data_IF_946808352382
#
_entry.id   IF_946808352382
#
_cell.length_a   1.000
_cell.length_b   1.000
_cell.length_c   1.000
_cell.angle_alpha   90.00
_cell.angle_beta   90.00
_cell.angle_gamma   90.00
#
_symmetry.space_group_name_H-M   'P 1'
#
loop_
_entity.id
_entity.type
_entity.pdbx_description
1 polymer ?
#
# COMPACT_ATOMS: atom_id res chain seq x y z
N UNK A 1 -25.79 -13.37 26.50
CA UNK A 1 -24.00 -13.15 26.16
C UNK A 1 -23.94 -12.41 24.73
N UNK A 2 -23.50 -11.28 25.24
CA UNK A 2 -23.32 -10.24 24.75
C UNK A 2 -21.83 -10.33 24.17
N UNK A 3 -22.44 -10.37 22.43
CA UNK A 3 -20.69 -10.22 21.63
C UNK A 3 -19.86 -9.16 21.55
N UNK A 4 -19.21 -8.72 22.86
CA UNK A 4 -18.75 -7.37 22.92
C UNK A 4 -17.47 -7.54 22.20
N UNK A 5 -17.48 -6.59 21.26
CA UNK A 5 -16.27 -5.96 20.31
C UNK A 5 -14.63 -5.25 20.76
N UNK A 6 -13.55 -5.82 21.03
CA UNK A 6 -12.60 -4.65 21.61
C UNK A 6 -12.15 -4.43 19.81
N UNK A 7 -12.34 -3.02 20.22
CA UNK A 7 -11.39 -2.15 19.39
C UNK A 7 -10.34 -1.45 20.14
N UNK A 8 -9.14 -1.64 20.18
CA UNK A 8 -8.08 -1.41 21.05
C UNK A 8 -6.70 -1.00 20.55
N UNK A 9 -6.43 0.10 20.68
CA UNK A 9 -5.37 0.61 20.13
C UNK A 9 -5.32 2.12 19.48
N UNK A 10 -4.95 3.34 19.89
CA UNK A 10 -4.57 4.18 19.01
C UNK A 10 -3.46 4.89 18.90
N UNK A 11 -1.99 4.62 18.05
CA UNK A 11 -1.11 5.05 18.38
C UNK A 11 -0.87 6.59 17.48
N UNK A 12 -0.54 7.89 17.67
CA UNK A 12 -0.49 9.00 17.22
C UNK A 12 0.76 9.39 17.13
N UNK A 13 1.45 9.58 15.76
CA UNK A 13 2.77 10.55 15.50
C UNK A 13 2.98 11.09 14.87
N UNK A 14 3.27 12.85 15.53
CA UNK A 14 3.60 13.68 14.93
C UNK A 14 4.95 13.91 14.89
N UNK A 15 5.62 14.54 13.73
CA UNK A 15 7.06 14.45 13.62
C UNK A 15 6.80 16.23 13.35
N UNK A 16 7.12 17.14 14.47
CA UNK A 16 7.72 18.23 14.72
C UNK A 16 6.89 18.49 16.43
N UNK A 17 7.85 18.27 17.28
CA UNK A 17 7.16 18.27 18.90
C UNK A 17 6.11 17.10 18.67
N UNK A 18 6.48 15.97 19.39
CA UNK A 18 5.65 14.77 19.63
C UNK A 18 4.65 15.03 20.46
N UNK A 19 3.88 15.21 20.33
CA UNK A 19 2.70 14.77 21.23
C UNK A 19 2.11 12.72 20.44
N UNK A 20 2.00 12.09 21.78
CA UNK A 20 1.75 10.69 21.47
C UNK A 20 0.71 10.59 22.05
N UNK A 21 -0.31 10.75 21.56
CA UNK A 21 -1.30 9.77 22.64
C UNK A 21 -1.53 8.43 22.25
N UNK A 22 -1.73 7.62 23.16
CA UNK A 22 -2.10 6.47 23.08
C UNK A 22 -3.38 6.10 24.13
N UNK A 23 -4.45 5.54 23.42
CA UNK A 23 -5.57 4.88 24.47
C UNK A 23 -5.48 3.28 24.13
N UNK A 24 -5.17 2.93 25.31
CA UNK A 24 -5.64 1.33 24.92
C UNK A 24 -6.50 0.68 26.27
N UNK A 25 -7.67 0.18 25.66
CA UNK A 25 -8.48 -1.24 26.97
C UNK A 25 -7.70 -1.79 27.37
N UNK A 26 -7.99 -1.12 28.99
CA UNK A 26 -7.48 -1.97 29.81
C UNK A 26 -7.86 -3.83 29.98
N UNK A 27 -9.35 -4.02 29.26
CA UNK A 27 -9.95 -5.16 29.26
C UNK A 27 -9.17 -6.18 28.13
N UNK A 28 -8.63 -5.51 26.74
CA UNK A 28 -7.95 -6.21 25.66
C UNK A 28 -6.46 -6.54 25.93
N UNK A 29 -5.73 -5.47 27.07
CA UNK A 29 -4.39 -5.63 27.45
C UNK A 29 -4.24 -7.30 28.38
N UNK A 30 -5.54 -7.57 29.08
CA UNK A 30 -5.51 -8.78 30.07
C UNK A 30 -5.81 -9.73 29.19
N UNK A 31 -7.04 -9.75 28.00
CA UNK A 31 -7.21 -10.81 27.04
C UNK A 31 -5.78 -11.21 26.43
N UNK A 32 -5.07 -10.29 25.69
CA UNK A 32 -4.20 -10.75 24.80
C UNK A 32 -2.57 -10.78 25.91
N UNK A 33 -2.61 -10.91 26.73
CA UNK A 33 -1.40 -10.56 27.67
C UNK A 33 -0.23 -9.93 27.40
N UNK A 34 -0.55 -8.73 26.98
CA UNK A 34 -0.36 -7.81 25.79
C UNK A 34 0.87 -6.90 27.49
N UNK A 35 2.55 -7.09 27.24
CA UNK A 35 2.74 -6.33 28.25
C UNK A 35 3.27 -5.51 27.35
N UNK A 36 2.68 -4.07 28.35
CA UNK A 36 3.38 -2.64 27.15
C UNK A 36 4.43 -2.55 27.12
N UNK A 37 5.45 -2.89 27.94
CA UNK A 37 6.68 -3.08 28.35
C UNK A 37 7.77 -3.61 26.96
N UNK A 38 6.81 -4.36 26.77
CA UNK A 38 7.43 -5.53 25.19
C UNK A 38 7.85 -4.26 23.81
N UNK A 39 6.39 -3.48 24.25
CA UNK A 39 6.01 -2.31 23.15
C UNK A 39 7.58 -1.02 23.51
N UNK A 40 8.10 -0.54 24.89
CA UNK A 40 8.71 0.20 24.93
C UNK A 40 9.82 -0.93 24.73
N UNK A 41 10.24 -1.99 24.51
CA UNK A 41 11.43 -2.53 24.27
C UNK A 41 11.12 -3.09 22.61
N UNK A 42 10.51 -2.12 21.70
CA UNK A 42 11.10 -2.22 20.14
C UNK A 42 12.21 -1.52 20.22
N UNK A 43 13.41 -2.52 20.43
CA UNK A 43 14.48 -2.11 20.20
C UNK A 43 15.40 -2.16 18.54
N UNK A 44 14.75 -0.72 17.75
CA UNK A 44 14.92 -0.09 16.85
C UNK A 44 16.62 0.17 17.15
N UNK A 45 17.90 -0.07 16.14
CA UNK A 45 19.19 0.38 17.11
C UNK A 45 19.27 1.60 16.14
N UNK A 46 18.99 2.36 17.15
CA UNK A 46 19.09 4.01 17.15
C UNK A 46 20.42 4.27 16.69
N UNK A 47 21.17 3.43 16.84
CA UNK A 47 22.44 3.51 16.49
C UNK A 47 23.25 4.12 14.73
N UNK A 48 22.45 3.24 14.43
CA UNK A 48 22.45 3.64 12.74
C UNK A 48 21.56 5.14 11.86
N UNK A 49 20.78 5.50 13.36
CA UNK A 49 20.20 7.06 12.59
C UNK A 49 20.50 7.69 13.60
N UNK A 50 21.56 8.73 12.83
CA UNK A 50 22.37 9.47 13.11
C UNK A 50 21.60 10.86 13.99
N UNK A 51 20.18 11.14 13.10
CA UNK A 51 19.53 12.01 13.69
C UNK A 51 18.43 12.01 14.82
N UNK A 52 18.78 10.97 15.02
CA UNK A 52 17.82 10.39 16.49
C UNK A 52 18.09 10.24 18.01
N UNK A 53 19.48 10.32 17.87
CA UNK A 53 20.46 10.68 18.95
C UNK A 53 20.06 11.41 20.35
N UNK A 54 20.22 12.20 19.58
CA UNK A 54 19.04 14.23 20.82
C UNK A 54 17.88 13.94 21.10
N UNK A 55 17.05 12.97 20.37
CA UNK A 55 15.67 12.74 20.75
C UNK A 55 15.18 11.17 21.80
N UNK A 56 16.47 10.69 21.60
CA UNK A 56 16.30 9.19 22.61
C UNK A 56 15.83 9.10 24.07
N UNK A 57 16.43 10.20 24.91
CA UNK A 57 15.95 10.38 25.97
C UNK A 57 14.51 10.40 26.40
N UNK A 58 14.14 11.43 25.41
CA UNK A 58 12.97 12.15 25.31
C UNK A 58 11.69 11.44 25.01
N UNK A 59 12.27 10.70 23.85
CA UNK A 59 11.30 9.76 23.15
C UNK A 59 10.99 8.55 24.60
N UNK A 60 12.09 8.08 25.21
CA UNK A 60 11.85 7.16 26.33
C UNK A 60 11.67 7.44 27.38
N UNK A 61 11.67 8.60 28.10
CA UNK A 61 10.69 9.77 29.17
C UNK A 61 9.43 9.43 28.33
N UNK A 62 9.00 10.02 27.58
CA UNK A 62 7.63 10.31 27.30
C UNK A 62 6.91 9.07 26.88
N UNK A 63 6.94 8.21 26.26
CA UNK A 63 6.89 6.24 26.55
C UNK A 63 6.79 6.07 28.15
N UNK A 64 7.54 6.12 28.93
CA UNK A 64 7.43 5.63 30.13
C UNK A 64 6.55 6.26 31.06
N UNK A 65 6.44 7.96 30.69
CA UNK A 65 5.37 8.94 31.41
C UNK A 65 4.12 8.83 30.36
N UNK A 66 3.79 7.59 29.60
CA UNK A 66 2.54 7.21 29.23
C UNK A 66 1.06 6.73 30.36
N UNK A 67 0.02 8.29 30.24
CA UNK A 67 -0.51 7.54 31.47
C UNK A 67 -1.93 6.96 30.22
N UNK A 68 -2.35 5.69 30.84
CA UNK A 68 -3.80 5.46 30.04
C UNK A 68 -5.07 6.20 31.10
N UNK A 69 -5.64 6.93 29.76
CA UNK A 69 -6.49 7.98 30.18
C UNK A 69 -7.92 7.37 28.86
N UNK A 70 -8.79 7.41 30.40
CA UNK A 70 -10.18 7.11 29.67
C UNK A 70 -10.61 5.82 28.73
N UNK A 71 -11.52 5.45 29.34
CA UNK A 71 -12.22 4.17 29.07
C UNK A 71 -13.06 4.96 28.09
N UNK A 72 -13.27 5.32 26.80
CA UNK A 72 -14.50 5.92 25.58
C UNK A 72 -15.12 4.82 25.47
N UNK A 73 -16.70 5.27 24.95
CA UNK A 73 -17.04 4.17 23.92
C UNK A 73 -16.50 3.74 22.81
N UNK A 74 -16.29 2.92 22.34
CA UNK A 74 -15.57 2.38 20.77
C UNK A 74 -15.60 3.45 20.01
N UNK A 75 -17.13 4.08 19.44
CA UNK A 75 -17.46 4.16 17.79
C UNK A 75 -16.85 5.80 17.97
N UNK A 76 -16.46 6.34 19.47
CA UNK A 76 -16.36 7.83 19.48
C UNK A 76 -14.82 8.13 19.71
N UNK A 77 -13.78 7.59 19.79
CA UNK A 77 -12.63 7.28 19.71
C UNK A 77 -12.15 7.74 18.08
N UNK A 78 -12.38 6.98 17.41
CA UNK A 78 -11.90 7.58 16.08
C UNK A 78 -12.46 9.00 15.73
N UNK A 79 -13.66 9.50 16.09
CA UNK A 79 -14.17 10.45 15.69
C UNK A 79 -13.78 11.74 16.45
N UNK A 80 -13.11 11.38 17.80
CA UNK A 80 -12.71 12.82 18.81
C UNK A 80 -11.38 12.66 18.21
N UNK A 81 -10.59 11.52 17.72
CA UNK A 81 -9.29 11.67 16.89
C UNK A 81 -9.15 12.68 15.44
N UNK A 82 -10.51 12.48 14.59
CA UNK A 82 -10.43 13.27 13.55
C UNK A 82 -10.55 14.56 14.18
N UNK A 83 -11.78 14.82 15.23
CA UNK A 83 -11.93 15.91 15.63
C UNK A 83 -10.85 16.70 16.53
N UNK A 84 -9.77 15.84 16.50
CA UNK A 84 -8.24 16.13 17.36
C UNK A 84 -7.53 16.71 16.37
N UNK A 85 -7.75 16.12 14.91
CA UNK A 85 -7.02 16.80 14.20
C UNK A 85 -7.14 17.68 13.57
N UNK A 86 -9.02 17.92 13.84
CA UNK A 86 -9.09 19.31 13.41
C UNK A 86 -9.64 20.58 14.00
N UNK A 87 -9.13 20.20 15.12
CA UNK A 87 -8.86 21.47 16.21
C UNK A 87 -8.17 21.95 16.48
N UNK A 88 -6.71 21.27 15.94
CA UNK A 88 -5.38 21.36 16.09
C UNK A 88 -5.25 22.95 15.27
N UNK A 89 -4.68 23.90 16.16
CA UNK A 89 -3.93 25.16 15.74
C UNK A 89 -2.50 25.45 14.83
N UNK A 90 -1.91 23.66 15.00
CA UNK A 90 -0.54 23.87 14.10
C UNK A 90 -0.91 22.61 13.22
N UNK A 91 -0.76 23.55 12.23
CA UNK A 91 -0.67 21.82 10.74
C UNK A 91 0.73 21.20 10.77
N UNK A 92 0.43 19.86 11.23
CA UNK A 92 1.70 18.93 11.11
C UNK A 92 2.27 18.12 9.40
N UNK A 93 3.30 18.45 9.14
CA UNK A 93 3.53 18.08 7.99
C UNK A 93 3.48 16.07 7.71
N UNK A 94 3.57 15.67 8.76
CA UNK A 94 3.14 14.31 8.67
C UNK A 94 2.74 13.71 9.59
N UNK A 95 1.31 13.17 9.48
CA UNK A 95 0.40 12.46 10.96
C UNK A 95 0.01 11.33 10.28
N UNK A 96 -0.38 10.56 11.67
CA UNK A 96 -1.01 8.85 10.86
C UNK A 96 -2.09 8.24 12.44
N UNK A 97 -2.75 7.83 12.28
CA UNK A 97 -3.65 6.90 13.13
C UNK A 97 -3.39 5.88 12.77
N UNK A 98 -2.95 5.07 13.76
CA UNK A 98 -2.68 3.39 14.00
C UNK A 98 -4.14 2.85 14.24
N UNK A 99 -4.33 2.14 14.19
CA UNK A 99 -5.79 1.61 14.92
C UNK A 99 -5.90 -0.18 14.67
N UNK A 100 -5.71 -0.57 16.18
CA UNK A 100 -5.68 -2.03 16.02
C UNK A 100 -7.57 -2.57 16.67
N UNK A 101 -7.86 -3.56 15.96
CA UNK A 101 -9.20 -4.26 16.38
C UNK A 101 -9.40 -5.55 16.74
N UNK A 102 -9.50 -5.85 17.71
CA UNK A 102 -10.12 -7.51 17.55
C UNK A 102 -11.77 -8.03 16.97
N UNK A 103 -12.21 -7.15 16.61
CA UNK A 103 -13.98 -7.73 16.49
C UNK A 103 -14.60 -6.89 15.24
N UNK A 104 -15.63 -6.94 15.15
CA UNK A 104 -16.70 -6.62 14.09
C UNK A 104 -17.76 -4.84 14.66
N UNK A 105 -17.58 -4.28 13.70
CA UNK A 105 -18.49 -3.03 13.88
C UNK A 105 -18.82 -2.65 12.92
N UNK A 106 -19.66 -3.67 11.95
CA UNK A 106 -20.22 -3.08 10.41
C UNK A 106 -20.96 -1.59 9.90
N UNK A 107 -21.05 -1.03 11.08
CA UNK A 107 -21.18 0.14 10.95
C UNK A 107 -20.62 1.63 11.11
N UNK A 108 -19.47 1.02 11.56
CA UNK A 108 -18.07 2.30 11.49
C UNK A 108 -17.64 2.51 10.64
N UNK A 109 -17.87 1.96 9.34
CA UNK A 109 -16.67 3.04 8.30
C UNK A 109 -17.42 3.67 7.98
N UNK A 110 -18.89 3.84 7.83
CA UNK A 110 -20.03 4.63 7.32
C UNK A 110 -19.98 6.25 8.07
N UNK A 111 -19.53 5.67 9.52
CA UNK A 111 -19.52 7.22 10.50
C UNK A 111 -17.73 7.61 10.30
N UNK A 112 -16.74 6.52 10.33
CA UNK A 112 -15.85 6.76 10.36
C UNK A 112 -14.97 7.69 8.60
N UNK A 113 -15.71 7.29 7.83
CA UNK A 113 -15.56 8.26 6.35
C UNK A 113 -16.23 9.12 6.25
N UNK A 114 -17.15 9.72 6.98
CA UNK A 114 -18.24 10.92 7.31
C UNK A 114 -16.80 11.62 8.07
N UNK A 115 -16.73 11.56 8.90
CA UNK A 115 -15.19 12.35 9.80
C UNK A 115 -14.20 12.39 9.29
N UNK A 116 -13.53 11.64 8.55
CA UNK A 116 -12.35 11.53 8.33
C UNK A 116 -12.28 12.58 6.40
N UNK A 117 -13.64 12.78 5.43
CA UNK A 117 -13.69 13.69 4.98
C UNK A 117 -13.94 14.78 5.44
N UNK A 118 -13.98 15.45 6.54
CA UNK A 118 -13.97 16.53 7.10
C UNK A 118 -12.68 16.95 7.33
N UNK A 119 -11.65 15.95 7.99
CA UNK A 119 -10.84 16.37 8.10
C UNK A 119 -9.52 17.10 6.47
N UNK A 120 -8.96 18.13 6.38
CA UNK A 120 -8.14 19.02 5.37
C UNK A 120 -6.57 18.17 5.85
N UNK A 121 -6.06 17.82 6.81
CA UNK A 121 -4.72 17.47 6.48
C UNK A 121 -4.87 15.98 6.03
N UNK A 122 -3.65 15.99 5.98
CA UNK A 122 -2.72 15.13 5.35
C UNK A 122 -2.36 13.94 6.34
N UNK A 123 -2.82 12.84 6.17
CA UNK A 123 -2.60 11.88 7.09
C UNK A 123 -2.60 10.68 6.82
N UNK A 124 -2.24 9.49 7.09
CA UNK A 124 -2.42 7.99 6.81
C UNK A 124 -2.92 7.22 7.70
N UNK A 125 -3.76 5.99 7.52
CA UNK A 125 -4.95 5.75 8.59
C UNK A 125 -3.82 4.08 8.29
N UNK A 126 -3.07 3.29 9.32
CA UNK A 126 -2.94 2.02 9.14
C UNK A 126 -3.80 1.22 10.09
N UNK A 127 -4.27 -0.21 10.07
CA UNK A 127 -5.10 -0.79 10.48
C UNK A 127 -4.13 -2.28 11.05
N UNK A 128 -4.62 -2.73 12.56
CA UNK A 128 -3.50 -3.92 12.70
C UNK A 128 -5.67 -5.19 13.25
N UNK A 129 -5.16 -6.30 12.40
CA UNK A 129 -6.76 -6.62 12.60
C UNK A 129 -6.35 -7.88 13.60
N UNK A 130 -6.62 -7.78 14.91
CA UNK A 130 -6.25 -9.33 15.02
C UNK A 130 -7.63 -10.37 14.83
N UNK A 131 -7.13 -11.94 15.47
CA UNK A 131 -8.11 -12.94 15.06
C UNK A 131 -8.66 -12.86 13.70
N UNK A 132 -9.58 -14.43 13.64
CA UNK A 132 -10.38 -14.44 12.98
C UNK A 132 -11.46 -13.86 12.38
N UNK A 133 -11.90 -13.33 13.75
CA UNK A 133 -13.58 -12.49 13.95
C UNK A 133 -13.34 -10.96 13.58
N UNK A 134 -12.16 -10.22 12.79
CA UNK A 134 -12.06 -8.95 12.92
C UNK A 134 -12.81 -8.70 11.58
N UNK A 135 -13.29 -7.67 11.34
CA UNK A 135 -14.35 -6.94 9.65
C UNK A 135 -12.68 -6.55 8.75
N UNK A 136 -11.91 -7.62 8.27
CA UNK A 136 -10.64 -7.52 7.52
C UNK A 136 -11.15 -6.12 6.18
N UNK A 137 -12.67 -6.61 5.66
CA UNK A 137 -12.59 -5.67 4.64
C UNK A 137 -13.34 -4.66 4.99
N UNK A 138 -13.69 -4.10 6.30
CA UNK A 138 -14.28 -2.81 6.33
C UNK A 138 -12.41 -1.98 7.13
N UNK A 139 -11.58 -2.70 7.91
CA UNK A 139 -10.49 -2.28 8.21
C UNK A 139 -9.67 -1.71 7.38
N UNK A 140 -9.47 -2.71 5.98
CA UNK A 140 -8.74 -2.25 5.27
C UNK A 140 -9.43 -0.95 3.97
N UNK A 141 -10.66 -0.93 4.01
CA UNK A 141 -11.47 0.42 3.48
C UNK A 141 -11.22 1.20 4.18
N UNK A 142 -10.97 1.27 5.82
CA UNK A 142 -10.46 2.42 6.52
C UNK A 142 -9.59 2.74 6.26
N UNK A 143 -8.14 2.10 5.88
CA UNK A 143 -6.62 2.16 5.65
C UNK A 143 -7.06 3.41 4.16
N UNK A 144 -7.71 2.29 3.00
CA UNK A 144 -7.94 3.27 1.59
C UNK A 144 -8.50 4.73 2.33
N UNK A 145 -8.93 4.82 2.92
CA UNK A 145 -9.63 6.58 2.71
C UNK A 145 -8.48 7.53 2.91
N UNK A 146 -7.54 6.98 3.61
CA UNK A 146 -5.87 7.72 3.74
C UNK A 146 -4.57 7.01 3.64
N UNK A 147 -4.84 6.17 2.57
CA UNK A 147 -3.76 5.46 1.97
C UNK A 147 -3.00 4.79 2.86
N UNK A 148 -3.55 4.52 4.24
CA UNK A 148 -2.43 3.21 4.52
C UNK A 148 -2.48 1.77 4.68
N UNK A 149 -1.86 1.05 5.50
CA UNK A 149 -1.91 -0.26 5.46
C UNK A 149 -2.89 -1.14 6.07
N UNK A 150 -3.46 -2.18 5.87
CA UNK A 150 -4.45 -3.14 7.00
C UNK A 150 -3.22 -4.45 6.85
N UNK A 151 -3.00 -4.52 8.50
CA UNK A 151 -2.08 -5.43 8.60
C UNK A 151 -2.92 -6.52 9.44
N UNK A 152 -3.25 -7.85 8.90
CA UNK A 152 -3.28 -9.36 9.79
C UNK A 152 -2.63 -9.55 10.62
N UNK A 153 -3.19 -9.45 11.73
CA UNK A 153 -2.21 -10.14 13.20
C UNK A 153 -2.12 -11.67 13.73
N UNK A 154 -2.01 -12.14 13.14
CA UNK A 154 -2.33 -13.82 13.43
C UNK A 154 -2.01 -14.01 14.84
N UNK A 155 -0.81 -13.91 15.08
CA UNK A 155 0.18 -14.01 16.30
C UNK A 155 0.86 -12.59 16.58
N UNK A 156 0.96 -12.78 17.92
CA UNK A 156 1.12 -10.99 18.66
C UNK A 156 2.16 -10.45 18.19
N UNK A 157 3.65 -11.67 18.06
CA UNK A 157 4.57 -11.35 17.78
C UNK A 157 4.89 -11.09 16.51
N UNK A 158 3.98 -10.77 15.51
CA UNK A 158 3.85 -9.78 14.52
C UNK A 158 3.24 -8.59 14.40
N UNK A 159 2.86 -7.96 15.49
CA UNK A 159 2.48 -7.03 15.56
C UNK A 159 3.72 -5.98 15.90
N UNK A 160 4.70 -6.30 16.24
CA UNK A 160 6.06 -5.46 16.68
C UNK A 160 6.98 -5.03 14.79
N UNK A 161 6.60 -6.39 14.11
CA UNK A 161 7.02 -5.72 12.53
C UNK A 161 6.61 -5.19 11.89
N UNK A 162 5.20 -5.07 11.62
CA UNK A 162 4.09 -5.05 11.10
C UNK A 162 4.09 -3.02 11.53
N UNK A 163 4.06 -3.16 12.54
CA UNK A 163 4.27 -1.99 13.43
C UNK A 163 5.37 -0.50 13.41
N UNK A 164 6.40 -1.45 12.83
CA UNK A 164 7.75 -1.22 12.56
C UNK A 164 7.92 -0.51 11.00
N UNK A 165 7.27 -1.59 10.63
CA UNK A 165 6.84 -1.36 8.70
C UNK A 165 6.08 -0.28 9.18
N UNK A 166 5.16 0.16 9.26
CA UNK A 166 4.19 0.95 9.39
C UNK A 166 4.35 2.46 9.77
N UNK A 167 5.20 2.59 11.17
CA UNK A 167 6.24 3.91 11.71
C UNK A 167 7.41 3.81 10.82
N UNK A 168 8.09 3.24 10.70
CA UNK A 168 9.21 3.55 9.86
C UNK A 168 8.89 4.03 8.47
N UNK A 169 8.19 3.83 7.81
CA UNK A 169 7.14 4.76 7.22
C UNK A 169 6.74 6.05 7.24
N UNK A 170 6.39 6.29 7.88
CA UNK A 170 6.31 7.96 9.05
C UNK A 170 7.61 9.12 8.64
N UNK A 171 8.71 8.20 9.46
CA UNK A 171 9.34 9.01 9.69
C UNK A 171 10.49 8.92 8.59
N UNK A 172 10.31 8.26 7.73
CA UNK A 172 11.51 8.46 6.39
C UNK A 172 10.04 9.16 4.98
N UNK A 173 9.38 10.09 5.52
CA UNK A 173 8.52 10.50 4.57
C UNK A 173 9.72 11.70 4.15
N UNK A 174 9.71 11.64 2.31
CA UNK A 174 10.29 12.22 1.58
C UNK A 174 9.57 13.63 1.01
N UNK A 175 8.37 13.49 0.61
CA UNK A 175 7.37 14.09 -0.01
C UNK A 175 5.79 13.64 0.85
N UNK A 176 5.29 15.33 0.41
CA UNK A 176 3.81 15.14 0.79
C UNK A 176 2.89 15.08 -0.21
N UNK A 177 1.27 15.57 -0.62
CA UNK A 177 1.02 15.64 -1.53
C UNK A 177 0.90 15.39 -2.96
N UNK A 178 1.62 14.18 -2.55
CA UNK A 178 1.94 13.07 -4.32
C UNK A 178 0.66 13.34 -5.07
N UNK A 179 0.68 14.25 -6.09
CA UNK A 179 -0.12 14.05 -7.58
C UNK A 179 0.22 13.67 -8.55
N UNK A 180 -0.51 12.44 -9.50
CA UNK A 180 0.51 11.67 -10.57
C UNK A 180 -1.00 12.27 -11.85
N UNK A 181 -0.41 12.90 -12.59
CA UNK A 181 -1.77 13.26 -13.70
C UNK A 181 -1.52 12.49 -15.02
N UNK A 182 -2.23 11.65 -15.51
CA UNK A 182 -2.04 11.43 -16.41
C UNK A 182 -2.90 11.44 -17.66
N UNK A 183 -2.41 12.01 -18.90
CA UNK A 183 -3.60 12.92 -19.93
C UNK A 183 -3.37 11.87 -21.46
N UNK A 184 -4.35 11.41 -21.75
CA UNK A 184 -4.10 10.80 -23.20
C UNK A 184 -4.24 12.13 -24.13
N UNK A 185 -3.20 11.98 -25.05
CA UNK A 185 -2.83 12.68 -26.61
C UNK A 185 -3.90 12.34 -27.20
N UNK A 186 -4.72 12.78 -27.91
CA UNK A 186 -5.08 12.33 -29.26
C UNK A 186 -5.19 13.12 -30.21
N UNK A 187 -3.80 11.89 -31.20
CA UNK A 187 -3.21 13.11 -32.19
C UNK A 187 -3.22 11.35 -33.33
N UNK A 188 -3.63 11.54 -34.40
CA UNK A 188 -3.38 11.47 -35.68
C UNK A 188 -2.08 10.28 -36.25
N UNK A 189 -2.21 8.90 -35.91
CA UNK A 189 -3.17 8.14 -36.47
C UNK A 189 -3.55 7.48 -35.19
N UNK A 190 -3.11 8.44 -33.73
CA UNK A 190 -4.00 7.22 -32.78
C UNK A 190 -5.05 7.55 -32.34
N UNK A 191 -5.68 8.58 -33.35
CA UNK A 191 -7.18 8.82 -32.56
C UNK A 191 -8.00 7.66 -32.08
N UNK A 192 -8.66 8.06 -30.73
CA UNK A 192 -8.90 7.13 -29.98
C UNK A 192 -8.21 6.42 -29.31
N UNK A 193 -7.03 6.18 -29.29
CA UNK A 193 -6.24 5.47 -27.69
C UNK A 193 -6.85 6.34 -26.31
N UNK A 194 -6.92 4.81 -25.54
CA UNK A 194 -7.97 5.18 -23.94
C UNK A 194 -6.93 3.98 -23.79
N UNK A 195 -7.16 4.30 -22.25
CA UNK A 195 -6.90 3.49 -21.19
C UNK A 195 -8.18 2.34 -21.09
N UNK A 196 -7.67 1.11 -20.99
CA UNK A 196 -9.10 0.35 -21.19
C UNK A 196 -9.14 -0.46 -19.88
N UNK A 197 -8.62 -0.16 -19.00
CA UNK A 197 -7.57 -1.00 -17.63
C UNK A 197 -6.75 -0.28 -17.02
N UNK A 198 -7.28 0.15 -15.35
CA UNK A 198 -6.91 0.27 -14.29
C UNK A 198 -6.59 -0.64 -13.62
N UNK A 199 -5.08 -0.97 -12.87
CA UNK A 199 -4.78 -1.98 -11.79
C UNK A 199 -4.49 -0.89 -10.11
N UNK A 200 -5.91 -1.32 -9.48
CA UNK A 200 -5.70 -0.73 -8.20
C UNK A 200 -6.62 0.32 -7.89
N UNK A 201 -7.03 0.70 -6.50
CA UNK A 201 -8.10 1.85 -6.04
C UNK A 201 -7.76 2.81 -6.78
N UNK A 202 -6.08 3.30 -6.57
CA UNK A 202 -5.42 4.56 -6.35
C UNK A 202 -5.91 5.38 -7.58
N UNK A 203 -6.12 4.58 -8.71
CA UNK A 203 -7.02 5.41 -9.92
C UNK A 203 -8.59 6.16 -9.98
N UNK A 204 -7.95 7.66 -10.00
CA UNK A 204 -9.21 8.67 -10.49
C UNK A 204 -9.72 9.14 -11.35
N UNK A 205 -10.42 8.66 -12.40
CA UNK A 205 -10.96 9.25 -13.25
C UNK A 205 -11.57 10.45 -13.41
N UNK A 206 -11.06 11.23 -13.97
CA UNK A 206 -11.67 12.65 -13.75
C UNK A 206 -11.51 13.40 -15.26
N UNK A 207 -12.76 13.78 -15.65
CA UNK A 207 -13.20 13.59 -16.99
C UNK A 207 -11.88 12.66 -18.28
N UNK A 208 -10.85 13.53 -19.17
CA UNK A 208 -10.33 12.71 -19.48
C UNK A 208 -8.59 12.12 -19.35
N UNK A 209 -8.93 12.51 -17.90
CA UNK A 209 -7.51 12.33 -17.16
C UNK A 209 -7.63 11.19 -16.31
N UNK A 210 -6.58 10.39 -15.71
CA UNK A 210 -6.54 9.76 -15.11
C UNK A 210 -5.12 10.17 -13.55
N UNK A 211 -5.83 10.34 -12.40
CA UNK A 211 -5.42 11.00 -11.20
C UNK A 211 -4.80 10.11 -10.07
N UNK A 212 -3.89 10.09 -9.76
CA UNK A 212 -3.42 9.22 -8.27
C UNK A 212 -2.69 10.21 -7.53
N UNK A 213 -3.66 10.37 -6.21
CA UNK A 213 -3.25 10.90 -5.01
C UNK A 213 -2.50 10.00 -3.90
N UNK A 214 -1.35 10.38 -3.67
CA UNK A 214 -0.93 10.14 -2.13
C UNK A 214 -0.73 11.17 -1.22
N UNK A 215 -1.00 10.80 0.11
CA UNK A 215 -0.70 11.61 1.03
C UNK A 215 1.07 11.57 1.34
N UNK A 216 1.63 10.90 1.10
CA UNK A 216 3.10 10.85 1.62
C UNK A 216 3.86 9.86 0.53
N UNK A 217 4.83 10.54 0.22
CA UNK A 217 5.85 8.92 -0.62
C UNK A 217 7.49 9.50 0.40
N UNK A 218 7.83 7.82 0.71
CA UNK A 218 8.97 7.34 1.57
C UNK A 218 10.14 7.07 1.22
N UNK A 219 11.10 7.34 1.77
CA UNK A 219 12.76 7.33 1.34
C UNK A 219 12.54 5.32 0.84
N UNK A 220 13.49 5.13 0.06
CA UNK A 220 14.00 3.99 -0.42
C UNK A 220 12.72 3.35 -1.03
N UNK A 221 11.22 3.76 -1.07
CA UNK A 221 10.17 2.87 -1.38
C UNK A 221 10.06 3.59 -2.95
N UNK A 222 9.10 2.46 -3.79
CA UNK A 222 9.50 2.54 -5.49
C UNK A 222 7.93 2.39 -5.58
N UNK A 223 6.91 3.28 -6.50
CA UNK A 223 5.68 3.16 -6.66
C UNK A 223 5.34 2.88 -8.35
N UNK A 224 5.11 1.71 -9.01
CA UNK A 224 4.55 1.64 -9.89
C UNK A 224 2.93 1.84 -10.14
N UNK A 225 2.66 2.24 -11.52
CA UNK A 225 1.06 2.70 -11.00
C UNK A 225 1.19 1.57 -13.10
N UNK A 226 0.31 0.54 -12.73
CA UNK A 226 0.30 0.03 -13.77
C UNK A 226 -1.13 0.20 -14.57
N UNK A 227 -1.21 0.45 -15.54
CA UNK A 227 -2.85 0.08 -16.90
C UNK A 227 -2.45 -0.06 -18.00
N UNK A 228 -3.30 -0.09 -18.64
CA UNK A 228 -3.70 -1.02 -20.03
C UNK A 228 -3.86 0.07 -20.94
N UNK A 229 -3.39 0.17 -22.43
CA UNK A 229 -3.72 0.73 -23.48
C UNK A 229 -4.37 0.10 -24.48
N UNK A 230 -5.55 0.34 -24.87
CA UNK A 230 -6.50 0.33 -26.12
C UNK A 230 -5.99 0.75 -27.74
N UNK A 231 -5.83 0.52 -28.45
CA UNK A 231 -4.91 1.28 -29.50
C UNK A 231 -6.02 1.03 -30.16
N UNK A 232 -6.45 2.20 -31.40
CA UNK A 232 -7.36 1.75 -32.35
C UNK A 232 -6.67 1.51 -33.74
N UNK A 233 -7.48 0.75 -34.49
CA UNK A 233 -6.73 0.25 -36.08
C UNK A 233 -6.44 1.57 -36.94
N UNK A 234 -5.35 1.87 -36.85
CA UNK A 234 -4.58 2.77 -37.61
C UNK A 234 -4.83 2.24 -39.36
N UNK A 235 -5.30 3.17 -40.11
CA UNK A 235 -4.89 2.28 -41.51
C UNK A 235 -4.59 4.14 -42.03
N UNK A 236 -3.65 3.98 -43.14
CA UNK A 236 -2.70 4.93 -43.76
C UNK A 236 -1.91 5.54 -43.45
N UNK A 237 -1.11 4.60 -42.34
CA UNK A 237 -0.05 5.54 -41.64
C UNK A 237 1.17 5.43 -42.89
N UNK A 238 0.64 6.89 -43.14
CA UNK A 238 2.20 7.18 -44.32
C UNK A 238 2.99 7.85 -43.31
N UNK A 239 4.06 7.58 -43.03
CA UNK A 239 5.67 7.59 -42.88
C UNK A 239 6.95 6.19 -42.10
N UNK A 240 7.68 6.37 -42.38
CA UNK A 240 8.41 5.95 -41.76
C UNK A 240 9.33 6.84 -40.62
N UNK A 241 9.51 6.16 -39.42
CA UNK A 241 10.44 7.47 -38.26
C UNK A 241 9.51 8.18 -37.60
N UNK A 242 8.10 8.49 -37.78
CA UNK A 242 7.50 9.11 -37.46
C UNK A 242 6.94 8.52 -35.49
N UNK A 243 7.39 9.57 -34.52
CA UNK A 243 7.25 8.91 -33.28
C UNK A 243 5.91 10.13 -32.65
N UNK A 244 5.25 9.61 -32.11
CA UNK A 244 3.73 10.15 -31.76
C UNK A 244 3.45 10.07 -30.17
N UNK A 245 3.35 11.13 -29.62
CA UNK A 245 3.05 11.24 -28.27
C UNK A 245 1.79 11.22 -27.87
N UNK A 246 1.57 9.79 -27.14
CA UNK A 246 0.00 9.19 -26.81
C UNK A 246 -0.18 9.69 -25.48
N UNK A 247 0.58 9.59 -24.84
CA UNK A 247 -0.03 10.47 -23.54
C UNK A 247 1.14 11.16 -22.49
N UNK A 248 0.53 12.40 -21.70
CA UNK A 248 1.22 13.08 -21.35
C UNK A 248 1.19 12.97 -19.66
N UNK A 249 2.57 12.43 -18.99
CA UNK A 249 2.28 12.40 -17.31
C UNK A 249 2.96 13.37 -16.43
N UNK A 250 2.19 14.41 -15.85
CA UNK A 250 3.13 15.20 -14.66
C UNK A 250 2.60 14.71 -13.58
N UNK A 251 3.94 14.82 -12.49
CA UNK A 251 3.63 14.24 -11.18
C UNK A 251 4.06 15.75 -10.67
N UNK A 252 3.66 15.56 -9.35
CA UNK A 252 3.70 16.81 -8.58
C UNK A 252 3.69 16.37 -6.63
N UNK A 253 4.43 16.79 -6.15
CA UNK A 253 5.24 16.50 -4.63
C UNK A 253 5.54 18.24 -3.95
N UNK A 254 5.38 17.77 -3.10
CA UNK A 254 5.51 18.92 -1.84
C UNK A 254 6.79 18.34 -0.98
N UNK A 255 8.09 19.02 -0.63
CA UNK A 255 9.05 19.08 0.36
C UNK A 255 8.07 19.23 1.17
N UNK A 256 8.02 18.35 2.62
CA UNK A 256 7.29 18.51 3.90
C UNK A 256 7.87 19.20 4.85
N UNK A 257 9.20 19.81 4.47
CA UNK A 257 10.24 21.00 5.70
C UNK A 257 9.86 22.22 4.54
N UNK A 258 10.30 22.53 3.26
CA UNK A 258 10.66 23.35 2.86
C UNK A 258 9.47 24.12 1.84
N UNK A 259 8.31 23.24 1.93
CA UNK A 259 6.83 23.57 1.94
C UNK A 259 7.33 23.74 -0.06
N UNK A 260 8.60 23.79 -0.56
CA UNK A 260 8.71 23.56 -1.87
C UNK A 260 7.98 22.96 -2.84
N UNK A 261 7.03 22.76 -4.31
CA UNK A 261 6.62 22.39 -4.92
C UNK A 261 7.46 21.77 -5.93
N UNK A 262 7.97 20.46 -5.87
CA UNK A 262 8.26 19.49 -7.15
C UNK A 262 7.82 18.66 -8.42
N UNK A 263 7.59 19.76 -9.61
CA UNK A 263 7.00 18.97 -10.67
C UNK A 263 8.13 18.32 -11.73
N UNK A 264 7.47 16.78 -11.79
CA UNK A 264 8.17 16.03 -13.15
C UNK A 264 7.06 16.04 -13.72
N UNK A 265 7.41 15.84 -15.38
CA UNK A 265 6.31 15.68 -16.43
C UNK A 265 7.50 14.94 -17.45
N UNK A 266 6.87 13.43 -17.67
CA UNK A 266 6.75 12.78 -18.85
C UNK A 266 6.04 12.32 -19.80
N UNK A 267 6.13 11.60 -21.07
CA UNK A 267 5.36 11.75 -22.31
C UNK A 267 5.60 9.98 -22.76
N UNK A 268 4.40 9.58 -23.07
CA UNK A 268 4.63 8.06 -23.56
C UNK A 268 4.85 8.75 -25.16
N UNK A 269 6.01 7.96 -25.22
CA UNK A 269 6.33 8.21 -27.28
C UNK A 269 6.25 6.81 -27.97
N UNK A 270 5.41 6.67 -29.07
CA UNK A 270 5.15 5.46 -29.69
C UNK A 270 5.77 5.93 -31.43
N UNK A 271 6.90 5.11 -31.82
CA UNK A 271 7.41 4.80 -32.87
C UNK A 271 7.09 3.84 -33.92
N UNK A 272 6.15 4.45 -34.96
CA UNK A 272 6.04 3.15 -35.81
C UNK A 272 7.12 2.71 -36.91
N UNK A 273 7.30 1.66 -36.88
CA UNK A 273 8.19 1.31 -38.12
C UNK A 273 7.88 0.06 -38.93
N UNK A 274 8.45 0.38 -39.98
CA UNK A 274 7.69 -1.11 -41.22
C UNK A 274 8.40 -2.16 -40.67
N UNK A 275 7.98 -3.06 -41.05
CA UNK A 275 8.17 -4.31 -40.91
C UNK A 275 9.33 -5.22 -41.61
N UNK A 276 9.80 -4.76 -42.57
CA UNK A 276 10.81 -5.30 -43.80
C UNK A 276 11.82 -5.10 -43.08
N UNK A 277 13.06 -4.40 -42.68
CA UNK A 277 14.01 -3.88 -42.47
C UNK A 277 14.70 -3.85 -41.53
N UNK A 278 14.45 -4.48 -40.12
CA UNK A 278 14.72 -4.45 -39.01
C UNK A 278 14.46 -5.54 -37.77
N UNK A 279 15.49 -6.07 -37.46
CA UNK A 279 14.87 -7.71 -36.54
C UNK A 279 14.97 -6.45 -35.22
N UNK A 280 14.50 -5.43 -34.87
CA UNK A 280 14.07 -5.10 -33.48
C UNK A 280 13.99 -5.84 -33.03
N UNK A 281 13.95 -6.96 -31.99
CA UNK A 281 14.21 -7.59 -31.06
C UNK A 281 13.05 -6.51 -30.32
N UNK A 282 11.61 -7.07 -30.20
CA UNK A 282 11.07 -6.74 -28.94
C UNK A 282 11.64 -7.00 -27.79
N UNK A 283 12.74 -6.06 -26.88
CA UNK A 283 13.58 -6.28 -26.04
C UNK A 283 12.22 -6.20 -25.09
N UNK A 284 11.33 -6.85 -24.35
CA UNK A 284 10.51 -6.62 -23.48
C UNK A 284 11.41 -6.01 -22.05
N UNK A 285 10.54 -4.94 -21.90
CA UNK A 285 11.05 -3.98 -20.59
C UNK A 285 10.91 -4.73 -19.70
N UNK A 286 11.84 -5.27 -18.71
CA UNK A 286 12.04 -6.00 -17.13
C UNK A 286 11.31 -5.04 -16.51
N UNK A 287 10.73 -4.17 -16.11
CA UNK A 287 10.33 -3.34 -15.07
C UNK A 287 8.77 -3.61 -15.43
N UNK A 288 8.55 -3.21 -16.74
CA UNK A 288 6.81 -3.75 -17.21
C UNK A 288 6.75 -5.24 -17.28
N UNK A 289 7.25 -6.03 -17.79
CA UNK A 289 7.32 -7.17 -17.80
C UNK A 289 7.05 -7.95 -16.08
N UNK A 290 7.79 -7.26 -14.87
CA UNK A 290 7.67 -8.05 -13.77
C UNK A 290 6.74 -6.92 -13.29
N UNK A 291 6.29 -5.28 -13.33
CA UNK A 291 4.93 -4.87 -13.01
C UNK A 291 3.46 -5.82 -13.36
N UNK A 292 4.03 -6.17 -14.86
CA UNK A 292 2.37 -6.74 -15.43
C UNK A 292 2.18 -8.10 -14.66
N UNK A 293 2.92 -8.73 -14.10
CA UNK A 293 2.72 -10.12 -13.53
C UNK A 293 2.59 -9.80 -12.39
N UNK A 294 2.91 -8.70 -11.12
CA UNK A 294 2.65 -8.67 -10.25
C UNK A 294 1.02 -8.26 -10.27
N UNK A 295 0.71 -7.11 -11.02
CA UNK A 295 -1.13 -6.83 -11.22
C UNK A 295 -1.54 -8.01 -11.73
N UNK A 296 -1.14 -8.48 -12.64
CA UNK A 296 -1.86 -9.78 -13.31
C UNK A 296 -2.15 -11.06 -12.22
N UNK A 297 -1.05 -11.35 -11.68
CA UNK A 297 -0.76 -12.26 -10.39
C UNK A 297 -1.98 -11.79 -8.99
N UNK A 298 -1.47 -10.35 -8.80
CA UNK A 298 -2.56 -9.38 -7.80
C UNK A 298 -4.22 -10.16 -7.76
N UNK A 299 -4.15 -9.21 -9.36
CA UNK A 299 -6.14 -9.31 -9.78
C UNK A 299 -6.34 -11.33 -9.59
N UNK A 300 -5.53 -11.77 -10.17
CA UNK A 300 -5.78 -13.63 -10.05
C UNK A 300 -6.08 -13.81 -8.41
N UNK A 301 -5.33 -13.71 -7.36
CA UNK A 301 -5.96 -13.61 -5.89
C UNK A 301 -7.08 -13.13 -5.62
N UNK A 302 -7.19 -11.84 -6.19
CA UNK A 302 -8.49 -11.06 -5.74
C UNK A 302 -9.67 -11.91 -6.42
N UNK A 303 -10.23 -12.26 -7.58
CA UNK A 303 -10.59 -13.21 -8.02
C UNK A 303 -11.03 -14.72 -7.77
N UNK A 304 -9.78 -14.64 -7.13
CA UNK A 304 -9.71 -16.76 -6.17
C UNK A 304 -10.27 -16.25 -4.77
N UNK A 305 -10.26 -15.11 -4.22
CA UNK A 305 -11.00 -14.82 -3.52
C UNK A 305 -12.25 -14.56 -3.38
N UNK A 306 -12.29 -14.13 -4.32
CA UNK A 306 -14.25 -13.84 -4.73
C UNK A 306 -14.95 -14.98 -5.36
N UNK A 307 -14.00 -16.36 -5.77
CA UNK A 307 -14.73 -17.70 -5.39
C UNK A 307 -14.52 -18.58 -4.21
N UNK A 308 -13.78 -18.21 -3.08
CA UNK A 308 -13.94 -18.64 -2.35
C UNK A 308 -15.34 -18.25 -1.46
N UNK A 309 -15.36 -16.93 -1.62
CA UNK A 309 -16.45 -16.67 -0.84
C UNK A 309 -18.04 -17.01 -1.19
N UNK A 310 -17.59 -17.64 -2.80
CA UNK A 310 -19.17 -18.18 -3.29
C UNK A 310 -18.60 -19.53 -3.06
N UNK A 311 -17.97 -20.17 -1.83
CA UNK A 311 -17.74 -21.74 -1.66
C UNK A 311 -17.03 -22.25 -3.02
N UNK A 312 -16.22 -21.72 -4.26
CA UNK A 312 -15.85 -22.79 -5.06
C UNK A 312 -14.09 -22.52 -4.77
N UNK A 313 -13.93 -23.14 -3.70
CA UNK A 313 -12.46 -23.59 -3.38
C UNK A 313 -11.65 -24.32 -4.73
N UNK A 314 -11.91 -25.23 -4.92
CA UNK A 314 -11.41 -25.77 -6.21
C UNK A 314 -10.99 -24.98 -7.47
N UNK A 315 -12.09 -24.16 -8.35
CA UNK A 315 -11.95 -23.32 -8.96
C UNK A 315 -11.00 -22.36 -8.32
N UNK A 316 -11.12 -21.42 -7.36
CA UNK A 316 -10.00 -20.80 -6.82
C UNK A 316 -8.75 -21.28 -7.06
N UNK A 317 -8.33 -22.33 -6.40
CA UNK A 317 -7.02 -22.86 -6.65
C UNK A 317 -6.56 -23.20 -8.40
N UNK A 318 -7.67 -23.46 -8.91
CA UNK A 318 -6.81 -23.78 -10.11
C UNK A 318 -6.45 -22.51 -11.22
N UNK A 319 -7.42 -21.09 -10.42
CA UNK A 319 -7.18 -20.11 -10.80
C UNK A 319 -5.96 -19.86 -10.83
N UNK A 320 -5.46 -19.82 -9.24
CA UNK A 320 -4.28 -19.56 -9.06
C UNK A 320 -3.21 -20.04 -9.58
N UNK A 321 -3.31 -21.37 -9.48
CA UNK A 321 -2.02 -22.53 -10.26
C UNK A 321 -2.30 -22.34 -11.49
N UNK A 322 -2.68 -21.89 -12.59
CA UNK A 322 -2.77 -21.53 -13.50
C UNK A 322 -1.97 -20.32 -14.00
N UNK A 323 -2.64 -19.13 -13.01
CA UNK A 323 -1.03 -18.27 -13.28
C UNK A 323 -0.07 -18.53 -12.81
N UNK A 324 0.79 -19.48 -11.80
CA UNK A 324 1.58 -19.81 -11.63
C UNK A 324 2.50 -20.78 -12.74
N UNK A 325 1.56 -21.44 -13.47
CA UNK A 325 1.84 -22.22 -14.54
C UNK A 325 2.70 -21.39 -15.56
N UNK A 326 2.09 -19.98 -15.75
CA UNK A 326 2.72 -18.91 -16.56
C UNK A 326 3.95 -18.50 -16.31
N UNK A 327 4.26 -18.38 -15.33
CA UNK A 327 5.56 -17.45 -14.75
C UNK A 327 6.46 -18.63 -14.25
N UNK A 328 6.02 -19.83 -13.68
CA UNK A 328 7.49 -20.91 -13.27
C UNK A 328 8.23 -21.50 -13.87
N UNK A 329 7.41 -21.97 -15.53
CA UNK A 329 8.47 -22.63 -16.55
C UNK A 329 9.28 -21.76 -17.22
N UNK A 330 9.61 -20.26 -16.84
CA UNK A 330 10.53 -19.15 -17.40
C UNK A 330 11.43 -18.48 -16.32
N UNK A 331 12.32 -19.69 -16.12
CA UNK A 331 13.16 -19.21 -14.92
C UNK A 331 14.10 -17.85 -14.79
N UNK A 332 13.73 -16.95 -16.01
CA UNK A 332 14.29 -15.57 -16.02
C UNK A 332 12.80 -14.92 -15.53
N UNK A 333 11.57 -15.07 -16.08
CA UNK A 333 10.04 -14.57 -15.69
C UNK A 333 10.32 -14.87 -13.99
N UNK A 334 10.48 -16.19 -13.69
CA UNK A 334 10.38 -16.70 -12.31
C UNK A 334 11.73 -15.43 -11.28
N UNK A 335 12.42 -15.42 -11.54
CA UNK A 335 13.34 -14.51 -11.12
C UNK A 335 12.74 -13.20 -10.66
N UNK A 336 12.52 -12.33 -11.76
CA UNK A 336 11.75 -11.16 -12.08
C UNK A 336 10.66 -10.96 -10.61
N UNK A 337 10.04 -12.05 -10.72
CA UNK A 337 8.84 -12.25 -10.06
C UNK A 337 8.56 -12.81 -8.80
N UNK A 338 9.36 -13.07 -7.97
CA UNK A 338 9.91 -13.82 -6.65
C UNK A 338 8.71 -13.35 -5.76
N UNK A 339 8.36 -12.39 -5.69
CA UNK A 339 7.52 -11.23 -4.20
C UNK A 339 5.99 -12.09 -4.92
N UNK A 340 5.59 -12.03 -6.02
CA UNK A 340 3.95 -12.17 -6.30
C UNK A 340 3.62 -13.58 -6.70
N UNK A 341 5.07 -14.40 -6.98
CA UNK A 341 4.99 -15.84 -7.14
C UNK A 341 4.65 -16.88 -5.61
N UNK A 342 5.33 -16.10 -4.67
CA UNK A 342 5.50 -16.62 -2.98
C UNK A 342 3.75 -16.14 -3.20
N UNK A 343 3.57 -14.89 -3.04
CA UNK A 343 1.69 -14.18 -2.88
C UNK A 343 0.53 -15.34 -3.14
N UNK A 344 1.07 -15.81 -4.41
CA UNK A 344 0.29 -16.36 -5.01
C UNK A 344 0.47 -18.12 -4.59
N UNK A 345 1.74 -18.72 -4.25
CA UNK A 345 2.04 -19.80 -3.32
C UNK A 345 1.22 -19.99 -2.14
N UNK A 346 1.14 -19.17 -1.32
CA UNK A 346 0.51 -18.54 -0.06
C UNK A 346 -0.42 -18.97 -0.55
N UNK A 347 -1.61 -18.08 -1.42
CA UNK A 347 -2.83 -17.71 -1.81
C UNK A 347 -3.24 -19.42 -2.02
N UNK A 348 -2.67 -20.08 -2.53
CA UNK A 348 -2.94 -21.31 -2.76
C UNK A 348 -3.49 -22.43 -1.72
N UNK A 349 -2.47 -22.51 -0.52
CA UNK A 349 -2.72 -22.40 0.81
C UNK A 349 -3.48 -21.89 1.43
N UNK A 350 -4.50 -20.63 1.12
CA UNK A 350 -5.07 -19.83 1.75
C UNK A 350 -6.65 -20.20 2.04
N UNK A 351 -6.36 -21.03 0.10
CA UNK A 351 -8.03 -21.05 -0.38
C UNK A 351 -8.21 -22.48 0.14
N UNK A 352 -7.80 -23.16 0.87
CA UNK A 352 -8.14 -24.24 1.55
C UNK A 352 -9.48 -24.26 2.30
N UNK A 353 -10.28 -24.73 2.34
CA UNK A 353 -11.99 -24.40 3.43
C UNK A 353 -11.77 -24.01 4.60
N UNK A 354 -10.64 -24.81 5.52
CA UNK A 354 -10.69 -24.34 6.53
C UNK A 354 -9.62 -23.09 7.20
N UNK A 355 -8.43 -23.30 6.35
CA UNK A 355 -7.84 -21.70 6.00
C UNK A 355 -8.30 -20.57 5.70
N UNK A 356 -8.99 -20.78 4.59
CA UNK A 356 -9.85 -19.41 4.44
C UNK A 356 -10.90 -19.01 5.55
N UNK A 357 -11.84 -19.56 5.94
CA UNK A 357 -12.54 -19.81 6.95
C UNK A 357 -12.02 -18.93 8.46
N UNK A 358 -10.61 -19.05 8.92
CA UNK A 358 -9.75 -19.22 9.88
C UNK A 358 -9.27 -17.63 9.53
N UNK A 359 -8.23 -17.78 8.79
CA UNK A 359 -7.08 -16.90 8.50
C UNK A 359 -6.90 -16.06 7.05
N UNK A 360 -7.40 -17.31 5.47
CA UNK A 360 -6.97 -17.05 4.40
C UNK A 360 -7.76 -16.13 3.96
N UNK A 361 -8.99 -16.01 4.16
CA UNK A 361 -9.44 -14.62 3.75
C UNK A 361 -8.79 -13.43 4.17
N UNK A 362 -8.49 -12.89 5.34
CA UNK A 362 -7.81 -11.86 5.61
C UNK A 362 -6.23 -11.82 4.68
N UNK A 363 -5.55 -12.77 4.98
CA UNK A 363 -4.53 -12.96 4.36
C UNK A 363 -4.30 -12.88 2.52
N UNK A 364 -5.16 -13.10 2.21
CA UNK A 364 -5.91 -12.40 0.94
C UNK A 364 -5.87 -11.02 0.29
N UNK A 365 -6.88 -10.88 1.28
CA UNK A 365 -7.30 -9.29 1.40
C UNK A 365 -5.84 -8.91 1.62
N UNK A 366 -4.81 -9.12 2.38
CA UNK A 366 -3.72 -8.08 2.51
C UNK A 366 -2.52 -8.43 1.05
N UNK A 367 -2.66 -9.65 1.03
CA UNK A 367 -1.79 -9.71 -0.13
C UNK A 367 -2.52 -8.90 -1.64
N UNK A 368 -3.99 -8.59 -2.01
CA UNK A 368 -4.54 -7.44 -2.70
C UNK A 368 -4.03 -6.40 -2.55
N UNK A 369 -4.24 -5.82 -1.25
CA UNK A 369 -3.81 -4.53 -0.94
C UNK A 369 -2.35 -4.07 -1.35
N UNK A 370 -1.93 -4.75 -0.58
CA UNK A 370 -0.23 -4.48 -0.65
C UNK A 370 0.25 -4.60 -2.29
N UNK A 371 -0.10 -5.24 -3.26
CA UNK A 371 0.35 -5.58 -3.69
C UNK A 371 -0.23 -4.10 -5.08
N UNK A 372 -1.43 -4.19 -4.98
CA UNK A 372 -1.88 -2.84 -5.34
C UNK A 372 -1.15 -1.79 -5.44
N UNK A 373 -0.91 -1.42 -4.37
CA UNK A 373 -0.82 0.01 -3.30
C UNK A 373 0.77 -0.42 -3.24
N UNK A 374 1.56 -1.05 -3.30
CA UNK A 374 2.87 -1.16 -3.19
C UNK A 374 3.41 -0.71 -1.62
N UNK A 375 2.77 -1.05 -0.78
CA UNK A 375 2.61 -0.52 0.76
C UNK A 375 2.77 -1.83 1.30
N UNK A 376 3.26 -1.94 3.24
CA UNK A 376 3.26 -2.85 3.60
C UNK A 376 4.18 -4.28 3.51
N UNK A 377 4.33 -5.10 4.40
CA UNK A 377 4.47 -6.15 4.03
C UNK A 377 3.53 -7.60 3.86
N UNK A 378 3.78 -8.58 3.30
CA UNK A 378 3.12 -9.50 3.19
C UNK A 378 4.08 -11.49 4.44
N UNK A 379 3.68 -11.41 5.09
CA UNK A 379 4.21 -11.96 6.32
C UNK A 379 4.17 -13.86 5.47
N UNK A 380 5.21 -14.42 5.73
CA UNK A 380 4.97 -15.82 4.97
C UNK A 380 4.81 -16.61 6.09
N UNK A 381 3.52 -17.90 5.50
CA UNK A 381 3.07 -18.89 6.50
C UNK A 381 3.68 -20.35 6.66
N UNK A 382 3.74 -21.24 7.17
CA UNK A 382 3.88 -22.47 6.76
C UNK A 382 2.33 -22.77 6.61
N UNK A 383 2.39 -24.20 6.34
CA UNK A 383 1.31 -25.08 5.89
C UNK A 383 0.28 -25.24 7.13
N UNK A 384 0.78 -25.02 8.75
CA UNK A 384 0.19 -24.90 10.23
C UNK A 384 -0.68 -23.35 10.32
N UNK A 385 -0.38 -22.25 9.30
CA UNK A 385 -0.68 -20.82 9.79
C UNK A 385 0.90 -20.42 10.71
N UNK A 386 1.53 -21.38 10.54
CA UNK A 386 2.87 -20.44 11.40
C UNK A 386 3.71 -19.97 11.04
N UNK A 387 4.36 -18.28 11.32
CA UNK A 387 5.12 -17.56 10.80
C UNK A 387 6.34 -18.41 10.02
N UNK A 388 6.46 -18.59 8.77
CA UNK A 388 8.31 -18.66 8.21
C UNK A 388 8.74 -17.39 8.44
N UNK A 389 9.88 -17.07 9.39
CA UNK A 389 10.64 -16.01 9.79
C UNK A 389 11.18 -15.25 8.18
N UNK A 390 10.81 -13.73 8.24
CA UNK A 390 11.33 -12.84 7.54
C UNK A 390 11.62 -11.87 8.13
N UNK A 391 12.91 -11.67 9.41
CA UNK A 391 13.74 -10.10 9.67
C UNK A 391 14.11 -9.67 8.47
N UNK A 392 13.54 -9.03 7.50
CA UNK A 392 14.03 -7.78 6.54
C UNK A 392 14.60 -6.88 7.52
N UNK A 393 15.63 -6.77 7.77
CA UNK A 393 16.65 -5.98 8.31
C UNK A 393 16.36 -4.59 7.24
N UNK A 394 15.40 -3.74 7.72
CA UNK A 394 15.57 -2.62 7.19
C UNK A 394 16.67 -1.51 7.71
N UNK A 395 18.05 -1.56 7.29
CA UNK A 395 19.22 -1.09 7.31
C UNK A 395 18.47 0.36 6.55
N UNK A 396 17.84 1.61 7.31
CA UNK A 396 18.00 2.89 6.85
C UNK A 396 19.25 3.46 6.58
N UNK A 397 19.74 3.50 5.36
CA UNK A 397 20.84 4.24 5.25
C UNK A 397 20.07 5.66 4.46
N UNK A 398 20.84 6.68 5.63
CA UNK A 398 20.58 7.65 5.88
C UNK A 398 21.92 7.98 4.59
N UNK A 399 22.16 8.12 3.72
CA UNK A 399 22.67 8.89 2.62
C UNK A 399 22.33 10.28 2.85
N UNK A 400 23.02 11.47 2.44
CA UNK A 400 22.38 12.55 1.69
C UNK A 400 21.65 12.72 0.56
N UNK A 401 20.14 12.61 0.76
CA UNK A 401 19.13 12.87 -0.04
C UNK A 401 19.75 13.95 -0.83
N UNK A 402 20.48 13.52 -2.48
CA UNK A 402 19.90 14.24 -3.47
C UNK A 402 18.49 14.33 -3.68
N UNK A 403 17.38 15.23 -3.96
CA UNK A 403 15.98 15.25 -4.90
C UNK A 403 16.02 14.73 -6.32
N UNK A 404 17.52 14.98 -6.59
CA UNK A 404 17.79 14.30 -7.92
C UNK A 404 17.69 13.21 -8.38
N UNK A 405 17.54 11.91 -7.70
CA UNK A 405 17.01 10.65 -8.55
C UNK A 405 15.59 10.76 -8.45
N UNK A 406 14.26 11.00 -8.27
CA UNK A 406 13.11 10.87 -8.72
C UNK A 406 12.98 11.44 -10.18
N UNK A 407 12.65 9.49 -10.77
CA UNK A 407 12.82 9.62 -12.00
C UNK A 407 11.18 9.18 -12.08
N UNK A 408 10.51 9.89 -13.12
CA UNK A 408 9.07 9.50 -13.76
C UNK A 408 9.98 8.91 -15.06
N UNK A 409 9.13 7.71 -15.70
CA UNK A 409 9.66 6.97 -16.52
C UNK A 409 8.37 6.39 -17.32
N UNK A 410 8.12 6.33 -18.57
CA UNK A 410 7.43 5.77 -19.72
C UNK A 410 8.13 5.20 -20.56
N UNK A 411 7.51 3.66 -20.60
CA UNK A 411 8.23 2.70 -22.09
C UNK A 411 7.96 3.60 -23.05
N UNK A 412 8.95 3.50 -23.64
CA UNK A 412 8.20 3.82 -25.41
C UNK A 412 7.78 2.50 -25.58
N UNK A 413 7.08 2.64 -26.69
CA UNK A 413 6.95 1.11 -27.61
C UNK A 413 7.37 1.21 -28.99
N UNK A 414 7.22 0.08 -29.68
CA UNK A 414 7.52 0.07 -31.11
C UNK A 414 6.23 -0.58 -31.47
N UNK A 415 5.28 0.34 -32.64
CA UNK A 415 4.25 -0.65 -32.92
C UNK A 415 4.66 -1.13 -34.31
N UNK A 416 4.49 -2.03 -34.53
CA UNK A 416 4.86 -3.08 -36.05
C UNK A 416 3.12 -2.80 -36.59
#
# INVERSE_FOLDING_TARGET
MNNHVELVLIYFVQLIGVEVCMEISQQWLKKHQFNCQNFLEIRIDFNQLYLMVKHKELHLQIMQQLKINYILKKRQLLFNLVEILRQQQVINDVSSIFLLSDGQDSTAFVEIQNSVSKVKDVFSIHCFGFERDNDTNMMTSICNLKNGSFYFVQEIDLLDEFFADAFGGLITVIGEQLEIKASIQSTSPFENVSISKTYGKMWQKIDKDYIIKLPHIVSGTRKDFVFELCWPTCQNIDEKDKEYKVLDVSMTLQNPITKQVIQKDDSLIVKIVNSDNSIIQNEQDLDALTEYYRVKGTETILNAKQLCDEDDFDQAKLLIQSMLIKIKPNEFILALCQGIVQDLEQAVQACERNRFQNYGNSQMIQFVSNNFQQIGSNSIFNSLGQKLSSYSTFILKYNAISFEKLSLRFQNFIVK
#
